data_IF_729705258456
#
_entry.id   IF_729705258456
#
_cell.length_a   1.000
_cell.length_b   1.000
_cell.length_c   1.000
_cell.angle_alpha   90.00
_cell.angle_beta   90.00
_cell.angle_gamma   90.00
#
_symmetry.space_group_name_H-M   'P 1'
#
loop_
_entity.id
_entity.type
_entity.pdbx_description
1 polymer ?
#
# COMPACT_ATOMS: atom_id res chain seq x y z
N UNK A 1 2.33 1.33 8.68
CA UNK A 1 1.33 0.12 7.91
C UNK A 1 -0.15 -0.04 9.16
N UNK A 2 -1.28 0.20 8.05
CA UNK A 2 -2.39 -0.55 9.17
C UNK A 2 -2.97 -1.54 8.90
N UNK A 3 -2.92 -2.17 8.15
CA UNK A 3 -3.83 -3.89 7.57
C UNK A 3 -2.54 -4.21 6.88
N UNK A 4 -2.28 -5.55 6.64
CA UNK A 4 -2.05 -6.27 5.50
C UNK A 4 -3.43 -7.55 5.12
N UNK A 5 -4.13 -7.83 4.54
CA UNK A 5 -4.65 -8.48 4.31
C UNK A 5 -3.72 -9.51 3.05
N UNK A 6 -3.68 -10.69 3.55
CA UNK A 6 -2.89 -11.68 2.17
C UNK A 6 -4.55 -12.29 1.38
N UNK A 7 -3.96 -12.20 0.18
CA UNK A 7 -5.14 -12.87 -0.98
C UNK A 7 -4.20 -14.40 -1.28
N UNK A 8 -4.86 -15.30 -2.43
CA UNK A 8 -4.00 -16.04 -3.37
C UNK A 8 -2.93 -15.67 -3.70
N UNK A 9 -2.71 -14.65 -4.00
CA UNK A 9 -1.76 -14.54 -5.11
C UNK A 9 -0.99 -13.20 -5.15
N UNK A 10 -2.06 -11.55 -4.43
CA UNK A 10 -1.33 -10.34 -3.91
C UNK A 10 -2.50 -10.43 -2.50
N UNK A 11 -1.49 -9.61 -1.79
CA UNK A 11 -1.63 -8.93 -0.69
C UNK A 11 -2.09 -7.35 -1.19
N UNK A 12 -3.03 -7.06 0.13
CA UNK A 12 -3.33 -5.69 0.08
C UNK A 12 -2.88 -4.81 0.89
N UNK A 13 -2.00 -4.04 1.26
CA UNK A 13 -1.63 -2.91 1.98
C UNK A 13 -2.34 -1.51 2.67
N UNK A 14 -3.19 -1.62 3.65
CA UNK A 14 -3.37 -0.40 3.71
C UNK A 14 -2.29 0.70 4.88
N UNK A 15 -1.86 1.37 4.16
CA UNK A 15 -0.94 2.73 4.78
C UNK A 15 -1.80 4.06 4.97
N UNK A 16 -1.83 4.42 5.89
CA UNK A 16 -1.94 5.55 6.54
C UNK A 16 -0.75 6.72 6.20
N UNK A 17 -1.33 7.88 5.61
CA UNK A 17 -0.50 8.74 4.69
C UNK A 17 -0.50 10.47 5.94
N UNK A 18 -1.56 10.08 6.81
CA UNK A 18 -1.99 11.28 7.47
C UNK A 18 -2.99 12.13 7.37
N UNK A 19 -3.50 12.92 8.17
CA UNK A 19 -4.25 13.89 7.95
C UNK A 19 -5.56 13.16 7.50
N UNK A 20 -6.33 11.90 8.12
CA UNK A 20 -7.60 11.06 7.78
C UNK A 20 -7.50 10.44 6.26
N UNK A 21 -5.95 10.66 5.20
CA UNK A 21 -5.79 9.25 3.85
C UNK A 21 -5.48 8.26 4.50
N UNK A 22 -6.03 7.58 3.65
CA UNK A 22 -5.46 5.92 3.59
C UNK A 22 -5.24 6.20 1.61
N UNK A 23 -4.16 5.04 1.84
CA UNK A 23 -3.81 4.35 0.33
C UNK A 23 -3.80 3.00 0.67
N UNK A 24 -4.67 1.84 -0.06
CA UNK A 24 -4.40 0.83 -0.50
C UNK A 24 -3.43 0.11 -1.74
N UNK A 25 -2.63 -0.16 -1.45
CA UNK A 25 -1.34 -1.09 -2.73
C UNK A 25 -2.57 -2.82 -2.38
N UNK A 26 -2.05 -3.01 -3.56
CA UNK A 26 -2.08 -4.72 -4.32
C UNK A 26 -0.25 -5.03 -4.31
N UNK A 27 -0.49 -5.95 -3.57
CA UNK A 27 1.38 -6.18 -4.40
C UNK A 27 1.17 -7.38 -4.14
N UNK A 28 2.34 -8.03 -4.77
CA UNK A 28 2.29 -9.55 -5.31
C UNK A 28 2.71 -10.15 -3.14
N UNK A 29 2.12 -11.91 -2.80
CA UNK A 29 2.97 -11.82 -1.22
C UNK A 29 4.11 -12.17 -1.15
N UNK A 30 5.00 -12.28 -2.25
CA UNK A 30 5.91 -12.27 -1.73
C UNK A 30 6.80 -10.88 -1.80
N UNK A 31 6.34 -9.64 -2.47
CA UNK A 31 6.79 -8.44 -2.17
C UNK A 31 6.75 -8.47 -0.87
N UNK A 32 5.47 -9.05 -0.09
CA UNK A 32 5.54 -8.61 1.57
C UNK A 32 6.33 -9.22 2.39
N UNK A 33 6.63 -10.19 2.26
CA UNK A 33 7.58 -11.15 3.15
C UNK A 33 8.86 -11.02 2.41
N UNK A 34 9.30 -10.68 1.26
CA UNK A 34 10.71 -10.46 0.91
C UNK A 34 11.75 -8.47 1.92
N UNK A 35 10.13 -7.21 1.57
CA UNK A 35 10.12 -6.52 2.27
C UNK A 35 10.31 -6.55 3.47
N UNK A 36 9.69 -7.34 4.37
CA UNK A 36 9.24 -7.78 5.68
C UNK A 36 8.26 -6.72 5.99
N UNK A 37 7.08 -6.50 5.54
CA UNK A 37 6.21 -5.36 6.04
C UNK A 37 5.34 -6.27 7.11
N UNK A 38 5.15 -5.26 8.06
CA UNK A 38 4.10 -5.35 9.30
C UNK A 38 3.68 -4.57 9.74
N UNK A 39 2.49 -5.00 10.14
CA UNK A 39 1.23 -3.87 10.88
C UNK A 39 2.22 -2.99 11.85
N UNK A 40 2.09 -1.68 11.46
CA UNK A 40 2.70 -0.92 12.94
C UNK A 40 4.08 -0.35 12.43
N UNK A 41 4.64 -0.74 11.48
CA UNK A 41 5.44 -0.11 10.63
C UNK A 41 6.03 1.41 9.56
N UNK A 42 6.58 1.67 9.78
CA UNK A 42 7.09 2.92 9.00
C UNK A 42 6.82 2.50 7.25
N UNK A 43 6.29 2.72 6.81
CA UNK A 43 6.09 2.83 5.27
C UNK A 43 6.16 4.14 4.18
N UNK A 44 6.73 4.17 3.10
CA UNK A 44 5.92 5.13 2.35
C UNK A 44 5.20 4.78 0.98
N UNK A 45 4.46 4.97 -0.03
CA UNK A 45 3.65 4.99 -1.04
C UNK A 45 4.46 5.19 -1.87
N UNK A 46 4.58 5.04 -2.76
CA UNK A 46 5.61 5.29 -4.23
C UNK A 46 5.16 4.87 -5.48
N UNK A 47 4.44 5.96 -6.27
CA UNK A 47 3.38 5.46 -6.88
C UNK A 47 4.04 6.30 -8.68
N UNK A 48 4.76 5.57 -9.81
CA UNK A 48 5.06 6.01 -10.76
C UNK A 48 4.00 7.39 -11.61
N UNK A 49 4.95 8.27 -12.07
CA UNK A 49 3.73 9.43 -11.98
C UNK A 49 3.22 9.12 -13.73
N UNK A 50 3.39 7.96 -14.28
CA UNK A 50 2.70 7.91 -15.80
C UNK A 50 1.07 6.98 -14.96
N UNK A 51 0.66 6.81 -14.05
CA UNK A 51 0.02 6.07 -13.47
C UNK A 51 -1.03 6.76 -12.23
N UNK A 52 -1.10 7.85 -12.11
CA UNK A 52 -1.48 9.00 -11.24
C UNK A 52 -2.40 9.68 -12.20
N UNK A 53 -3.65 9.65 -12.25
CA UNK A 53 -5.02 10.33 -12.96
C UNK A 53 -5.21 11.76 -12.37
N UNK A 54 -5.82 12.93 -12.96
CA UNK A 54 -6.06 13.88 -11.99
C UNK A 54 -7.27 13.93 -12.71
N UNK A 55 -8.53 14.55 -12.00
CA UNK A 55 -9.63 15.28 -12.27
C UNK A 55 -10.41 16.34 -11.80
N UNK A 56 -10.82 17.31 -12.35
CA UNK A 56 -11.46 18.64 -11.83
C UNK A 56 -12.46 18.95 -11.22
N UNK A 57 -13.03 19.01 -10.05
CA UNK A 57 -14.06 19.57 -9.21
C UNK A 57 -15.31 20.15 -9.80
#
# INVERSE_FOLDING_TARGET
ILEITKGATTSHVRLDLGGGATVTASITNEAVDELKLEVGQDAAAIIKASDVMIAIQ
#
